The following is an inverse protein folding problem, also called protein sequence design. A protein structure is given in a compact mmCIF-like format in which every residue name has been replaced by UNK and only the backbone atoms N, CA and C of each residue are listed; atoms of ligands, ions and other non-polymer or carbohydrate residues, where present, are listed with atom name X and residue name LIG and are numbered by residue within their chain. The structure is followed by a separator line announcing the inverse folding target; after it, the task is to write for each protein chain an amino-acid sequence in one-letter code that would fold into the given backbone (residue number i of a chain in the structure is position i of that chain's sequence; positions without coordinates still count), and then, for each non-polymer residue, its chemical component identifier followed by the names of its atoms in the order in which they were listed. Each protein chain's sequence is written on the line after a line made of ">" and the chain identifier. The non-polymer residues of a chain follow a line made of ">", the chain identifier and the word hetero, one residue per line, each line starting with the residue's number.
data_IF_713861114538
#
_entry.id   IF_713861114538
#
_cell.length_a   1.000
_cell.length_b   1.000
_cell.length_c   1.000
_cell.angle_alpha   90.00
_cell.angle_beta   90.00
_cell.angle_gamma   90.00
#
_symmetry.space_group_name_H-M   'P 1'
#
loop_
_entity.id
_entity.type
_entity.pdbx_description
1 polymer ?
#
# COMPACT_ATOMS: atom_id res chain seq x y z
N UNK A 1 -9.22 13.59 -20.18
CA UNK A 1 -9.71 12.78 -19.13
C UNK A 1 -9.09 12.95 -18.08
N UNK A 2 -9.47 13.26 -17.09
CA UNK A 2 -8.76 13.71 -15.91
C UNK A 2 -9.18 11.70 -15.18
N UNK A 3 -7.68 11.24 -14.88
CA UNK A 3 -7.76 10.11 -14.41
C UNK A 3 -8.18 9.83 -13.08
N UNK A 4 -9.44 9.59 -12.81
CA UNK A 4 -9.81 9.68 -11.19
C UNK A 4 -8.39 9.54 -9.99
N UNK A 5 -7.78 10.46 -9.10
CA UNK A 5 -6.46 9.61 -8.42
C UNK A 5 -7.82 9.30 -7.27
N UNK A 6 -6.59 8.02 -6.85
CA UNK A 6 -7.08 6.81 -5.85
C UNK A 6 -6.73 7.97 -4.64
N UNK A 7 -6.88 8.31 -3.49
CA UNK A 7 -6.11 8.19 -2.63
C UNK A 7 -6.20 7.31 -1.58
N UNK A 8 -5.27 6.43 -1.26
CA UNK A 8 -5.76 5.75 0.19
C UNK A 8 -6.29 6.59 1.10
N UNK A 9 -5.99 7.20 1.62
CA UNK A 9 -6.75 8.51 2.59
C UNK A 9 -8.38 7.82 2.64
N UNK A 10 -8.97 7.68 1.40
CA UNK A 10 -10.27 7.31 1.03
C UNK A 10 -10.28 5.99 1.80
N UNK A 11 -11.29 6.07 2.93
CA UNK A 11 -11.65 4.70 3.05
C UNK A 11 -12.54 3.70 2.52
N UNK A 12 -13.32 4.49 1.86
CA UNK A 12 -14.68 3.23 0.72
C UNK A 12 -12.93 3.11 -0.36
N UNK A 13 -12.29 3.88 -0.61
CA UNK A 13 -11.30 2.97 -1.48
C UNK A 13 -10.45 2.41 -0.90
N UNK A 14 -10.04 1.87 0.37
CA UNK A 14 -9.05 1.31 0.91
C UNK A 14 -9.69 0.07 0.90
N UNK A 15 -11.21 0.17 1.84
CA UNK A 15 -12.28 -1.13 1.63
C UNK A 15 -12.28 -2.15 0.65
N UNK A 16 -12.52 -1.61 -0.77
CA UNK A 16 -12.75 -1.70 -1.38
C UNK A 16 -11.56 -2.11 -2.28
N UNK A 17 -10.33 -1.39 -2.33
CA UNK A 17 -8.80 -2.39 -2.47
C UNK A 17 -9.10 -3.55 -1.82
N UNK A 18 -8.75 -3.46 -0.66
CA UNK A 18 -8.21 -4.90 0.39
C UNK A 18 -9.06 -5.43 -0.27
N UNK A 19 -10.73 -5.39 -0.35
CA UNK A 19 -11.05 -6.73 -0.89
C UNK A 19 -10.81 -7.60 -2.32
N UNK A 20 -10.70 -6.39 -2.97
CA UNK A 20 -10.05 -6.84 -4.65
C UNK A 20 -8.53 -7.71 -4.57
N UNK A 21 -7.75 -7.10 -3.77
CA UNK A 21 -6.22 -7.78 -3.97
C UNK A 21 -6.57 -9.09 -3.28
N UNK A 22 -7.70 -9.46 -2.64
CA UNK A 22 -7.98 -11.02 -2.25
C UNK A 22 -7.94 -12.01 -3.06
N UNK A 23 -8.76 -11.32 -4.01
CA UNK A 23 -8.91 -11.95 -5.74
C UNK A 23 -7.67 -11.49 -6.94
N UNK A 24 -7.02 -11.44 -6.40
CA UNK A 24 -5.60 -10.70 -7.24
C UNK A 24 -5.13 -11.84 -8.10
N UNK A 25 -4.54 -11.96 -9.12
CA UNK A 25 -4.27 -13.09 -10.26
C UNK A 25 -2.88 -12.39 -9.81
N UNK A 26 -1.85 -13.59 -10.57
CA UNK A 26 -0.54 -13.27 -10.27
C UNK A 26 -0.01 -11.95 -11.26
N UNK A 27 0.75 -10.82 -10.78
CA UNK A 27 1.58 -9.77 -11.14
C UNK A 27 0.59 -8.63 -11.67
N UNK A 28 -1.23 -9.18 -10.90
CA UNK A 28 -2.39 -7.77 -10.93
C UNK A 28 -1.66 -6.95 -9.96
N UNK A 29 -2.22 -5.67 -10.63
CA UNK A 29 -1.30 -4.64 -9.79
C UNK A 29 -2.43 -3.42 -9.84
N UNK A 30 -2.36 -2.58 -8.90
CA UNK A 30 -3.24 -1.23 -8.96
C UNK A 30 -2.53 0.05 -8.24
N UNK A 31 -2.34 1.30 -9.12
CA UNK A 31 -2.26 2.78 -8.64
C UNK A 31 -2.57 3.20 -7.85
N UNK A 32 -2.56 3.98 -6.98
CA UNK A 32 -2.58 4.76 -6.39
C UNK A 32 -1.58 5.59 -5.43
N UNK A 33 -2.34 6.97 -4.38
CA UNK A 33 -1.63 8.21 -4.31
C UNK A 33 -1.88 8.29 -2.69
N UNK A 34 -0.72 8.29 -2.10
CA UNK A 34 -0.58 8.51 -0.52
C UNK A 34 0.28 9.96 -0.73
N UNK A 35 -0.21 10.69 -0.04
CA UNK A 35 0.38 11.81 -0.07
C UNK A 35 1.68 12.34 -0.82
N UNK A 36 2.64 12.67 -1.03
CA UNK A 36 3.22 13.30 -2.13
C UNK A 36 4.08 11.72 -2.67
N UNK A 37 3.58 10.34 -2.51
CA UNK A 37 3.59 9.43 -3.06
C UNK A 37 2.58 8.97 -4.09
N UNK A 38 3.31 8.70 -5.46
CA UNK A 38 2.56 7.80 -6.16
C UNK A 38 3.09 6.04 -6.49
N UNK A 39 2.39 5.39 -5.63
CA UNK A 39 2.63 3.95 -5.29
C UNK A 39 1.63 2.59 -6.07
N UNK A 40 2.46 1.38 -6.34
CA UNK A 40 1.88 0.59 -7.45
C UNK A 40 1.86 -0.82 -6.45
N UNK A 41 0.60 -1.31 -5.81
CA UNK A 41 0.77 -2.51 -5.36
C UNK A 41 0.60 -3.70 -6.06
N UNK A 42 1.42 -4.41 -5.77
CA UNK A 42 1.41 -5.56 -6.74
C UNK A 42 1.26 -7.13 -6.17
N UNK A 43 0.47 -7.93 -7.01
CA UNK A 43 0.79 -9.17 -6.35
C UNK A 43 1.89 -10.16 -7.07
N UNK A 44 2.79 -10.75 -6.16
CA UNK A 44 3.96 -11.37 -6.77
C UNK A 44 4.14 -12.82 -6.82
N UNK A 45 4.56 -13.17 -7.74
CA UNK A 45 4.56 -14.84 -8.23
C UNK A 45 5.08 -15.57 -7.13
N UNK A 46 5.20 -17.12 -6.94
CA UNK A 46 5.14 -17.72 -5.94
C UNK A 46 6.36 -17.98 -5.58
N UNK A 47 7.71 -17.53 -6.64
CA UNK A 47 8.94 -17.81 -6.14
C UNK A 47 9.44 -16.89 -4.91
N UNK A 48 8.58 -15.25 -5.08
CA UNK A 48 9.03 -14.90 -3.66
C UNK A 48 8.54 -14.79 -2.33
N UNK A 49 7.99 -15.71 -2.15
CA UNK A 49 7.79 -16.70 -0.98
C UNK A 49 8.50 -16.37 0.25
N UNK A 50 7.91 -15.83 1.37
CA UNK A 50 6.90 -16.04 1.67
C UNK A 50 6.23 -14.20 1.48
N UNK A 51 6.21 -13.76 0.54
CA UNK A 51 6.09 -12.40 -0.16
C UNK A 51 5.23 -12.71 -1.08
N UNK A 52 3.53 -12.13 -0.59
CA UNK A 52 3.18 -12.57 -1.82
C UNK A 52 2.54 -11.01 -2.52
N UNK A 53 2.99 -10.04 -1.65
CA UNK A 53 2.84 -9.02 -2.41
C UNK A 53 3.88 -8.09 -2.55
N UNK A 54 4.41 -6.83 -3.32
CA UNK A 54 5.06 -6.01 -3.62
C UNK A 54 4.61 -4.73 -3.67
N UNK A 55 4.65 -3.61 -3.24
CA UNK A 55 4.84 -2.07 -2.95
C UNK A 55 5.98 -1.46 -3.61
N UNK A 56 5.77 -0.99 -4.75
CA UNK A 56 7.00 0.21 -5.34
C UNK A 56 6.01 1.41 -5.61
N UNK A 57 7.36 2.77 -5.40
CA UNK A 57 6.86 4.24 -5.09
C UNK A 57 7.90 5.30 -5.56
N UNK A 58 7.27 6.07 -6.16
CA UNK A 58 8.15 7.10 -6.49
C UNK A 58 7.26 8.49 -5.55
N UNK A 59 8.01 9.69 -5.24
CA UNK A 59 7.94 10.44 -4.71
C UNK A 59 7.14 11.60 -6.14
N UNK A 60 6.74 12.17 -5.37
CA UNK A 60 5.76 13.19 -6.68
C UNK A 60 6.84 13.87 -7.59
N UNK A 61 7.94 14.27 -7.07
CA UNK A 61 9.37 15.16 -7.06
C UNK A 61 10.00 14.01 -7.85
N UNK A 62 10.11 12.91 -8.20
CA UNK A 62 10.71 12.25 -8.92
C UNK A 62 12.01 11.74 -8.16
N UNK A 63 12.21 12.28 -6.85
CA UNK A 63 13.69 12.00 -6.55
C UNK A 63 13.67 10.88 -5.52
N UNK A 64 12.76 10.47 -4.91
CA UNK A 64 12.81 9.12 -4.11
C UNK A 64 12.21 8.06 -4.77
N UNK A 65 12.07 6.89 -4.25
CA UNK A 65 11.68 5.92 -4.43
C UNK A 65 11.51 4.77 -3.61
N UNK A 66 10.58 3.84 -3.42
CA UNK A 66 10.69 3.05 -2.35
C UNK A 66 10.22 1.67 -3.02
N UNK A 67 10.42 0.34 -2.39
CA UNK A 67 10.16 -0.95 -2.32
C UNK A 67 10.53 -2.17 -1.52
N UNK A 68 9.26 -2.60 -1.75
CA UNK A 68 9.35 -3.50 -0.46
C UNK A 68 8.26 -4.62 -0.77
N UNK A 69 8.62 -5.51 -0.11
CA UNK A 69 7.76 -6.73 -0.10
C UNK A 69 6.82 -7.16 1.20
N UNK A 70 5.78 -7.55 1.16
CA UNK A 70 4.93 -7.88 1.88
C UNK A 70 4.16 -9.34 2.34
N UNK A 71 3.84 -9.95 3.43
CA UNK A 71 3.18 -11.15 3.21
C UNK A 71 1.86 -11.29 2.36
N UNK A 72 1.30 -9.86 2.80
CA UNK A 72 -0.38 -9.91 2.51
C UNK A 72 -0.48 -8.30 2.73
N UNK A 73 -1.25 -8.10 1.82
CA UNK A 73 -1.79 -6.97 1.48
C UNK A 73 -2.20 -5.70 2.55
N UNK A 74 -2.59 -6.43 3.35
CA UNK A 74 -2.85 -5.53 5.03
C UNK A 74 -1.69 -4.94 5.41
N UNK A 75 -0.67 -5.60 5.24
CA UNK A 75 0.58 -5.46 6.27
C UNK A 75 1.51 -3.84 5.40
N UNK A 76 1.11 -4.14 3.75
CA UNK A 76 1.74 -3.45 2.66
C UNK A 76 0.85 -2.15 3.06
N UNK A 77 -0.62 -2.26 3.25
CA UNK A 77 -1.29 -1.04 3.59
C UNK A 77 -1.13 -0.25 4.53
N UNK A 78 -0.93 -0.87 5.82
CA UNK A 78 -0.50 -0.51 7.32
C UNK A 78 0.68 0.13 6.88
N UNK A 79 1.65 -0.43 6.77
CA UNK A 79 3.07 0.36 6.51
C UNK A 79 2.50 1.52 5.90
N UNK A 80 1.97 2.09 4.76
CA UNK A 80 2.08 3.20 4.25
C UNK A 80 1.03 4.03 5.01
N UNK A 81 0.13 3.13 5.44
CA UNK A 81 -0.81 4.54 7.04
C UNK A 81 -0.25 5.11 7.48
N UNK A 82 1.41 4.35 7.96
CA UNK A 82 2.01 4.50 9.02
C UNK A 82 3.43 5.51 8.39
N UNK A 83 3.41 5.50 7.33
CA UNK A 83 3.97 6.54 6.66
C UNK A 83 5.74 6.15 6.47
N UNK A 84 5.99 4.83 6.19
CA UNK A 84 6.84 3.97 5.87
C UNK A 84 7.68 3.79 7.26
N UNK A 85 6.91 4.01 8.32
CA UNK A 85 7.93 3.74 9.91
C UNK A 85 8.60 2.82 9.89
N UNK A 86 10.11 2.59 9.96
CA UNK A 86 11.11 1.53 10.17
C UNK A 86 11.32 1.77 11.32
N UNK A 87 11.33 2.79 11.84
CA UNK A 87 12.31 3.27 13.42
C UNK A 87 11.50 2.64 14.30
N UNK A 88 11.89 1.43 14.95
CA UNK A 88 11.23 0.75 16.09
C UNK A 88 11.07 1.55 17.45
N UNK A 89 11.67 2.76 17.98
CA UNK A 89 11.91 3.44 18.64
C UNK A 89 10.26 4.30 18.30
N UNK A 90 10.22 4.56 17.39
CA UNK A 90 8.96 5.79 16.90
C UNK A 90 8.08 4.70 16.93
N UNK A 91 6.46 4.87 17.91
CA UNK A 91 5.08 4.55 17.38
C UNK A 91 4.80 4.38 16.22
N UNK A 92 3.86 3.80 15.50
CA UNK A 92 3.25 3.70 14.55
C UNK A 92 1.98 4.36 14.97
N UNK A 93 1.80 4.93 14.06
CA UNK A 93 0.02 5.91 14.03
C UNK A 93 -1.18 4.97 14.22
N UNK A 94 -0.91 4.10 13.75
CA UNK A 94 -2.39 3.00 13.72
C UNK A 94 -1.60 1.61 13.58
N UNK A 95 -2.06 1.07 14.84
CA UNK A 95 -1.57 -0.24 15.23
C UNK A 95 -2.66 -1.17 14.09
N UNK A 96 -3.63 -1.13 13.58
CA UNK A 96 -4.16 -1.84 12.75
C UNK A 96 -5.40 -0.62 11.22
N UNK A 97 -5.74 -1.63 10.45
CA UNK A 97 -6.44 -1.22 9.07
C UNK A 97 -7.75 -0.47 9.90
N UNK A 98 -8.29 -1.11 10.66
CA UNK A 98 -9.53 -0.84 11.43
C UNK A 98 -9.17 0.47 12.52
N UNK A 99 -8.29 0.30 12.96
CA UNK A 99 -8.02 1.51 13.90
C UNK A 99 -7.46 2.80 12.98
N UNK A 100 -7.50 2.72 11.49
CA UNK A 100 -7.59 4.00 10.44
C UNK A 100 -9.15 4.26 9.93
N UNK A 101 -9.37 2.82 9.59
CA UNK A 101 -11.03 3.06 9.59
C UNK A 101 -12.09 3.97 10.44
N UNK A 102 -11.83 3.81 11.63
CA UNK A 102 -12.77 4.57 13.01
C UNK A 102 -12.03 5.69 13.00
N UNK A 103 -10.59 6.40 12.96
CA UNK A 103 -9.98 7.32 13.28
C UNK A 103 -10.61 8.59 12.66
#
# INVERSE_FOLDING_TARGET
>A
MFKDVNYLTNKRYLVDLLKRCNEWHIGESENFTYRHWNLTLKKEEPNYAPFAFSLEGVNTNGTSTCSRRYYNPNKAILHILNEFNENANSKNRYNSIEEFLIS
#
